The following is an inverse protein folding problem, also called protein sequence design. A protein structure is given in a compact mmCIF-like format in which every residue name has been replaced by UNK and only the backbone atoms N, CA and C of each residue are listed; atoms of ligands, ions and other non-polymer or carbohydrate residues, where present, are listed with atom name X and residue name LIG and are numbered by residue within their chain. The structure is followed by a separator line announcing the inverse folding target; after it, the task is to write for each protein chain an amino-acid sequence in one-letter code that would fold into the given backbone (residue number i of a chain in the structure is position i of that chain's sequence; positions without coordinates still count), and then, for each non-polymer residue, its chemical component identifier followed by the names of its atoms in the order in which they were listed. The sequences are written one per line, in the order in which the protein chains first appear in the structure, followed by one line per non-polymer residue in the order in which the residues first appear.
data_IF_058757050673
#
_entry.id   IF_058757050673
#
_cell.length_a   1.000
_cell.length_b   1.000
_cell.length_c   1.000
_cell.angle_alpha   90.00
_cell.angle_beta   90.00
_cell.angle_gamma   90.00
#
_symmetry.space_group_name_H-M   'P 1'
#
loop_
_entity.id
_entity.type
_entity.pdbx_description
1 polymer ?
#
# COMPACT_ATOMS: atom_id res chain seq x y z
N UNK A 1 19.95 7.10 18.14
CA UNK A 1 21.33 7.65 18.05
C UNK A 1 21.04 7.13 16.33
N UNK A 2 21.45 7.94 15.66
CA UNK A 2 21.87 7.86 14.21
C UNK A 2 23.17 6.92 14.01
N UNK A 3 23.12 5.69 13.86
CA UNK A 3 24.43 5.00 13.35
C UNK A 3 24.77 5.46 12.14
N UNK A 4 26.12 5.74 12.11
CA UNK A 4 26.78 6.45 10.43
C UNK A 4 26.65 5.11 9.49
N UNK A 5 25.88 6.38 8.52
CA UNK A 5 25.67 5.98 7.33
C UNK A 5 27.15 6.86 6.71
N UNK A 6 28.25 5.82 6.95
CA UNK A 6 29.51 6.81 6.05
C UNK A 6 29.54 5.73 4.79
N UNK A 7 29.37 4.73 4.57
CA UNK A 7 29.17 4.18 3.55
C UNK A 7 28.14 2.84 3.75
N UNK A 8 27.05 2.68 3.21
CA UNK A 8 26.16 1.37 2.97
C UNK A 8 25.10 1.49 3.14
N UNK A 9 23.74 0.80 3.51
CA UNK A 9 22.51 0.84 3.53
C UNK A 9 22.33 0.73 4.83
N UNK A 10 21.67 1.29 6.12
CA UNK A 10 20.92 0.75 7.23
C UNK A 10 19.70 -0.12 7.45
N UNK A 11 20.12 -1.24 6.70
CA UNK A 11 19.20 -2.40 6.54
C UNK A 11 17.72 -2.71 7.80
N UNK A 12 18.62 -2.32 9.05
CA UNK A 12 17.54 -2.42 9.98
C UNK A 12 16.41 -1.13 10.07
N UNK A 13 16.66 -0.21 9.40
CA UNK A 13 16.08 1.13 9.14
C UNK A 13 14.83 1.04 7.94
N UNK A 14 15.41 0.39 6.77
CA UNK A 14 14.87 -0.30 5.94
C UNK A 14 13.67 -0.86 6.05
N UNK A 15 14.03 -2.09 6.83
CA UNK A 15 13.06 -3.06 7.15
C UNK A 15 11.66 -2.42 7.63
N UNK A 16 12.10 -1.33 8.68
CA UNK A 16 11.03 -0.45 9.47
C UNK A 16 10.10 -0.36 8.39
N UNK A 17 10.30 1.04 7.92
CA UNK A 17 10.03 1.37 6.73
C UNK A 17 9.15 0.56 5.67
N UNK A 18 9.78 -0.30 5.43
CA UNK A 18 9.04 -1.67 4.34
C UNK A 18 7.62 -1.97 5.54
N UNK A 19 7.77 -2.43 6.52
CA UNK A 19 6.77 -2.48 7.15
C UNK A 19 5.58 -1.72 7.64
N UNK A 20 6.29 -0.17 7.53
CA UNK A 20 5.24 0.70 7.67
C UNK A 20 4.52 1.06 6.55
N UNK A 21 5.51 0.53 5.03
CA UNK A 21 4.53 0.74 3.97
C UNK A 21 3.26 -0.16 3.82
N UNK A 22 3.59 -1.89 4.37
CA UNK A 22 2.83 -2.70 4.36
C UNK A 22 1.64 -2.54 5.38
N UNK A 23 1.81 -1.90 6.29
CA UNK A 23 0.94 -1.58 7.16
C UNK A 23 -0.06 -0.65 6.07
N UNK A 24 0.30 0.70 5.34
CA UNK A 24 0.04 1.89 4.93
C UNK A 24 -1.60 0.85 3.28
N UNK A 25 -0.61 0.12 3.15
CA UNK A 25 -1.19 -0.73 2.38
C UNK A 25 -2.81 -1.18 2.60
N UNK A 26 -2.38 -2.12 3.89
CA UNK A 26 -3.69 -2.86 4.25
C UNK A 26 -4.54 -2.08 4.43
N UNK A 27 -4.67 -0.57 4.81
CA UNK A 27 -5.14 0.44 5.52
C UNK A 27 -5.96 0.73 3.87
N UNK A 28 -5.51 0.64 2.70
CA UNK A 28 -5.87 1.54 1.53
C UNK A 28 -7.12 0.16 1.47
N UNK A 29 -6.61 -0.84 1.35
CA UNK A 29 -7.35 -1.96 1.44
C UNK A 29 -8.45 -1.94 2.11
N UNK A 30 -8.44 -1.49 3.48
CA UNK A 30 -9.75 -1.67 4.10
C UNK A 30 -10.65 -0.34 3.68
N UNK A 31 -10.10 0.96 3.61
CA UNK A 31 -10.58 2.14 2.43
C UNK A 31 -11.44 1.34 1.23
N UNK A 32 -10.88 0.89 0.49
CA UNK A 32 -11.70 0.12 -0.41
C UNK A 32 -12.71 -0.85 -0.47
N UNK A 33 -12.64 -1.67 0.69
CA UNK A 33 -13.81 -2.41 1.08
C UNK A 33 -14.90 -1.66 1.62
N UNK A 34 -14.37 -1.06 2.58
CA UNK A 34 -15.51 -0.21 3.47
C UNK A 34 -16.44 0.85 2.45
N UNK A 35 -15.95 1.33 1.31
CA UNK A 35 -16.25 2.40 0.38
C UNK A 35 -17.35 1.42 -0.25
N UNK A 36 -16.80 0.19 -0.69
CA UNK A 36 -17.93 -0.54 -1.75
C UNK A 36 -18.43 -0.90 -0.90
N UNK A 37 -18.89 -1.44 0.28
CA UNK A 37 -20.01 -2.23 1.16
C UNK A 37 -20.95 -0.35 1.01
N UNK A 38 -20.23 0.44 1.39
CA UNK A 38 -21.59 2.06 1.54
C UNK A 38 -21.67 2.16 0.28
N UNK A 39 -21.03 2.15 -1.01
CA UNK A 39 -21.72 2.11 -2.11
C UNK A 39 -22.83 1.35 -2.74
N UNK A 40 -22.33 0.02 -1.86
CA UNK A 40 -23.77 -0.75 -2.14
C UNK A 40 -24.91 -0.63 -1.47
N UNK A 41 -24.67 -0.41 -0.20
CA UNK A 41 -25.96 0.45 0.73
C UNK A 41 -26.63 1.67 -0.07
N UNK A 42 -26.04 2.20 -0.63
CA UNK A 42 -26.36 3.55 -1.29
C UNK A 42 -26.91 3.59 -2.43
N UNK A 43 -26.64 2.50 -3.00
CA UNK A 43 -27.52 1.64 -4.40
C UNK A 43 -28.96 0.91 -3.82
N UNK A 44 -29.42 0.34 -2.95
CA UNK A 44 -30.60 0.18 -2.27
C UNK A 44 -31.42 0.88 -2.04
N UNK A 45 -30.82 2.51 -2.09
CA UNK A 45 -31.52 3.32 -1.39
C UNK A 45 -31.93 4.71 -2.33
N UNK A 46 -30.86 4.65 -3.11
CA UNK A 46 -30.82 5.72 -4.06
C UNK A 46 -30.51 5.04 -5.72
N UNK A 47 -32.29 5.84 -5.61
CA UNK A 47 -32.80 5.10 -7.51
C UNK A 47 -32.56 6.51 -8.41
N UNK A 48 -31.98 5.95 -9.80
CA UNK A 48 -31.57 7.07 -11.13
C UNK A 48 -30.00 7.46 -11.66
N UNK A 49 -30.31 7.95 -12.27
CA UNK A 49 -28.75 8.09 -13.08
C UNK A 49 -28.15 8.68 -12.27
N UNK A 50 -28.08 9.57 -11.13
CA UNK A 50 -27.45 10.15 -10.43
C UNK A 50 -26.48 9.14 -9.82
N UNK A 51 -27.36 8.00 -9.18
CA UNK A 51 -26.75 7.00 -8.16
C UNK A 51 -25.98 6.21 -9.22
N UNK A 52 -26.45 5.81 -10.52
CA UNK A 52 -25.48 4.92 -11.58
C UNK A 52 -23.97 5.77 -11.67
N UNK A 53 -24.36 7.24 -12.21
CA UNK A 53 -23.23 7.85 -11.96
C UNK A 53 -21.87 8.00 -10.90
N UNK A 54 -22.69 8.16 -9.42
CA UNK A 54 -22.02 7.63 -8.33
C UNK A 54 -21.10 6.15 -8.07
N UNK A 55 -22.24 5.29 -8.61
CA UNK A 55 -21.68 3.86 -8.50
C UNK A 55 -20.64 3.54 -9.90
N UNK A 56 -20.34 4.45 -10.63
CA UNK A 56 -19.36 4.21 -11.93
C UNK A 56 -18.32 4.77 -11.27
N UNK A 57 -18.72 6.60 -10.61
CA UNK A 57 -17.13 7.16 -9.87
C UNK A 57 -16.63 5.98 -8.70
N UNK A 58 -17.50 5.60 -7.86
CA UNK A 58 -17.08 4.69 -6.85
C UNK A 58 -16.13 3.66 -7.70
N UNK A 59 -16.61 2.94 -8.60
CA UNK A 59 -15.92 1.77 -8.95
C UNK A 59 -13.98 2.17 -9.63
N UNK A 60 -13.87 3.43 -10.38
CA UNK A 60 -12.97 3.86 -10.21
C UNK A 60 -12.20 4.35 -9.19
N UNK A 61 -12.71 4.62 -8.41
CA UNK A 61 -11.72 5.38 -7.51
C UNK A 61 -11.29 4.05 -6.75
N UNK A 62 -12.30 2.76 -6.49
CA UNK A 62 -11.65 1.40 -5.97
C UNK A 62 -10.72 1.10 -6.75
N UNK A 63 -10.73 1.03 -8.05
CA UNK A 63 -9.70 0.49 -9.30
C UNK A 63 -8.71 1.91 -8.60
N UNK A 64 -8.41 2.59 -8.48
CA UNK A 64 -7.40 3.40 -8.20
C UNK A 64 -6.63 2.97 -6.74
N UNK A 65 -7.43 2.88 -6.04
CA UNK A 65 -7.20 2.54 -4.36
C UNK A 65 -6.21 1.12 -4.39
N UNK A 66 -6.84 -0.08 -5.36
CA UNK A 66 -6.37 -1.53 -5.49
C UNK A 66 -5.29 -1.11 -5.96
N UNK A 67 -5.06 -0.43 -7.27
CA UNK A 67 -3.55 0.05 -7.51
C UNK A 67 -2.52 1.06 -6.55
N UNK A 68 -2.84 1.60 -5.94
CA UNK A 68 -2.05 2.28 -4.83
C UNK A 68 -1.80 1.48 -4.06
N UNK A 69 -2.61 0.09 -3.63
CA UNK A 69 -2.36 -0.34 -2.38
C UNK A 69 -1.32 -1.87 -2.90
N UNK A 70 -1.20 -2.14 -4.25
CA UNK A 70 -0.73 -3.28 -4.94
C UNK A 70 0.73 -2.38 -5.15
N UNK A 71 1.25 -1.23 -5.62
CA UNK A 71 2.33 -0.31 -6.25
C UNK A 71 3.23 -0.30 -4.32
N UNK A 72 2.27 0.41 -3.43
CA UNK A 72 2.91 0.18 -2.38
C UNK A 72 3.64 -0.99 -1.99
N UNK A 73 2.67 -2.16 -1.29
CA UNK A 73 3.10 -3.36 -1.46
C UNK A 73 4.36 -4.30 -2.19
N UNK A 74 4.70 -3.74 -3.93
CA UNK A 74 5.31 -4.33 -4.43
C UNK A 74 6.85 -3.38 -4.63
N UNK A 75 6.72 -1.97 -3.90
CA UNK A 75 7.80 -1.21 -3.13
C UNK A 75 8.30 -2.13 -1.57
N UNK A 76 7.64 -1.55 -0.65
CA UNK A 76 7.83 -2.46 0.46
C UNK A 76 8.42 -4.06 -0.05
N UNK A 77 8.19 -5.06 -0.90
CA UNK A 77 9.14 -5.93 -0.73
C UNK A 77 10.23 -5.51 -1.80
N UNK A 78 10.32 -4.66 -2.61
CA UNK A 78 11.83 -5.00 -3.16
C UNK A 78 12.42 -4.12 -2.17
N UNK A 79 12.10 -3.18 -0.87
CA UNK A 79 13.04 -2.54 -0.39
C UNK A 79 13.54 -3.73 1.08
N UNK A 80 12.68 -4.90 1.16
CA UNK A 80 13.31 -5.89 2.13
C UNK A 80 13.85 -6.69 1.73
N UNK A 81 13.64 -7.24 0.11
CA UNK A 81 14.85 -7.84 -0.85
C UNK A 81 16.00 -7.27 -0.52
N UNK A 82 16.12 -5.66 -1.16
CA UNK A 82 17.58 -5.19 -1.02
C UNK A 82 17.88 -5.15 -0.18
N UNK A 83 17.09 -4.92 1.56
CA UNK A 83 18.24 -5.01 3.12
C UNK A 83 18.58 -6.38 2.88
N UNK A 84 18.16 -7.14 2.53
CA UNK A 84 18.09 -8.54 2.77
C UNK A 84 19.67 -9.00 1.66
N UNK A 85 19.71 -8.62 1.05
CA UNK A 85 20.81 -8.64 -0.29
C UNK A 85 21.87 -7.86 0.65
N UNK A 86 22.06 -6.74 0.68
CA UNK A 86 22.96 -5.96 1.04
C UNK A 86 23.51 -6.74 2.93
N UNK A 87 22.73 -7.26 3.43
CA UNK A 87 23.13 -7.78 4.71
C UNK A 87 24.60 -9.06 4.11
N UNK A 88 23.75 -9.99 3.02
CA UNK A 88 24.04 -11.16 2.77
C UNK A 88 25.50 -10.70 2.14
N UNK A 89 25.61 -10.05 1.16
CA UNK A 89 26.83 -9.32 0.42
C UNK A 89 27.98 -8.56 1.67
N UNK A 90 27.77 -8.16 2.46
CA UNK A 90 28.09 -7.69 3.73
C UNK A 90 29.22 -8.70 4.56
N UNK A 91 28.05 -9.71 4.46
CA UNK A 91 28.39 -10.90 5.76
C UNK A 91 29.80 -11.81 4.38
N UNK A 92 29.63 -11.62 3.12
CA UNK A 92 30.18 -12.10 2.60
C UNK A 92 32.17 -11.98 1.97
N UNK A 93 32.48 -10.70 3.16
CA UNK A 93 33.47 -9.99 3.20
C UNK A 93 34.51 -10.18 4.61
#
# INVERSE_FOLDING_TARGET
MGGNLTEGMDTDRIREVAGQLQTQAGKIGEVQQNGTSQQGTLAENWLGSDSEAFGQAWQQASKALQQASDAITAYSKAALDQATQQDEASKGR
#
